data_IF_745215972293
#
_entry.id   IF_745215972293
#
_cell.length_a   1.000
_cell.length_b   1.000
_cell.length_c   1.000
_cell.angle_alpha   90.00
_cell.angle_beta   90.00
_cell.angle_gamma   90.00
#
_symmetry.space_group_name_H-M   'P 1'
#
loop_
_entity.id
_entity.type
_entity.pdbx_description
1 polymer ?
#
# COMPACT_ATOMS: atom_id res chain seq x y z
N UNK A 1 9.61 -13.96 10.68
CA UNK A 1 10.40 -14.42 9.60
C UNK A 1 11.83 -13.92 10.03
N UNK A 2 12.80 -14.53 9.81
CA UNK A 2 14.31 -14.17 9.97
C UNK A 2 14.97 -14.59 8.86
N UNK A 3 15.53 -13.58 8.33
CA UNK A 3 16.50 -13.63 7.09
C UNK A 3 17.87 -14.38 7.98
N UNK A 4 18.95 -14.88 6.98
CA UNK A 4 19.88 -15.22 7.55
C UNK A 4 20.92 -14.02 7.61
N UNK A 5 22.14 -14.24 8.59
CA UNK A 5 23.60 -13.39 9.34
C UNK A 5 23.58 -12.55 8.01
N UNK A 6 23.81 -12.72 6.70
CA UNK A 6 24.34 -12.18 5.64
C UNK A 6 23.06 -11.44 5.27
N UNK A 7 22.06 -11.93 4.84
CA UNK A 7 20.96 -11.05 4.17
C UNK A 7 20.64 -10.35 5.00
N UNK A 8 20.38 -10.13 6.82
CA UNK A 8 19.93 -9.58 6.95
C UNK A 8 21.02 -8.13 7.38
N UNK A 9 22.79 -8.31 6.96
CA UNK A 9 23.23 -7.20 7.53
C UNK A 9 23.39 -6.44 6.15
N UNK A 10 22.87 -7.01 4.86
CA UNK A 10 22.42 -6.79 3.59
C UNK A 10 21.48 -5.54 3.74
N UNK A 11 20.18 -6.05 4.51
CA UNK A 11 19.05 -5.26 4.61
C UNK A 11 19.25 -4.40 5.34
N UNK A 12 20.04 -4.28 6.32
CA UNK A 12 20.57 -3.27 7.16
C UNK A 12 20.83 -2.15 6.73
N UNK A 13 21.96 -2.21 5.91
CA UNK A 13 22.61 -1.34 4.62
C UNK A 13 21.88 -0.92 4.03
N UNK A 14 21.18 -1.48 3.53
CA UNK A 14 20.06 -0.21 2.63
C UNK A 14 18.62 0.09 3.34
N UNK A 15 18.60 -0.03 4.64
CA UNK A 15 17.58 0.38 5.50
C UNK A 15 18.23 1.59 6.26
N UNK A 16 20.15 1.76 6.53
CA UNK A 16 20.63 2.40 6.67
C UNK A 16 20.84 3.73 6.01
N UNK A 17 20.71 3.31 4.14
CA UNK A 17 20.92 4.28 3.22
C UNK A 17 19.57 5.03 3.08
N UNK A 18 18.95 4.32 3.42
CA UNK A 18 17.00 5.07 3.69
C UNK A 18 17.19 6.23 4.25
N UNK A 19 17.61 5.70 5.52
CA UNK A 19 17.58 6.64 6.66
C UNK A 19 18.33 7.82 6.01
N UNK A 20 19.65 7.96 5.57
CA UNK A 20 20.54 8.76 5.30
C UNK A 20 19.90 9.90 4.49
N UNK A 21 18.66 9.00 3.33
CA UNK A 21 18.48 10.00 2.11
C UNK A 21 17.66 10.50 2.40
N UNK A 22 16.92 10.14 3.57
CA UNK A 22 16.04 10.62 4.73
C UNK A 22 16.50 12.15 5.54
N UNK A 23 16.88 11.52 6.35
CA UNK A 23 18.03 12.33 7.16
C UNK A 23 18.70 13.73 6.82
N UNK A 24 19.36 13.12 5.73
CA UNK A 24 20.30 13.90 5.09
C UNK A 24 20.48 14.87 3.88
N UNK A 25 19.81 14.12 2.73
CA UNK A 25 19.66 13.87 1.29
C UNK A 25 18.44 15.04 1.03
N UNK A 26 17.42 14.90 1.86
CA UNK A 26 16.01 15.34 1.60
C UNK A 26 16.40 16.76 1.88
N UNK A 27 16.57 16.63 3.28
CA UNK A 27 16.38 18.07 3.91
C UNK A 27 17.52 19.23 3.18
N UNK A 28 18.48 18.61 2.51
CA UNK A 28 19.65 19.67 1.75
C UNK A 28 19.00 19.42 0.32
N UNK A 29 18.45 18.69 -0.23
CA UNK A 29 17.91 18.81 -1.36
C UNK A 29 16.46 19.72 -1.28
N UNK A 30 15.64 19.96 -0.15
CA UNK A 30 14.93 21.24 0.65
C UNK A 30 15.72 22.53 0.05
N UNK A 31 16.50 22.16 0.74
CA UNK A 31 17.34 24.17 0.93
C UNK A 31 17.63 24.16 -0.49
N UNK A 32 18.23 23.65 -0.96
CA UNK A 32 18.59 23.73 -2.45
C UNK A 32 17.42 24.17 -3.35
N UNK A 33 16.15 23.38 -3.43
CA UNK A 33 15.16 24.34 -4.04
C UNK A 33 14.55 25.39 -3.48
N UNK A 34 14.85 25.46 -2.25
CA UNK A 34 14.50 27.38 -2.00
C UNK A 34 15.47 27.86 -2.51
N UNK A 35 16.68 27.92 -2.57
CA UNK A 35 17.71 28.69 -3.58
C UNK A 35 17.49 29.03 -4.55
N UNK A 36 16.87 27.93 -5.24
CA UNK A 36 16.79 27.95 -6.72
C UNK A 36 15.13 28.64 -6.57
N UNK A 37 14.66 28.46 -6.13
CA UNK A 37 13.21 29.11 -5.79
C UNK A 37 13.44 31.18 -5.88
N UNK A 38 14.22 31.21 -4.93
CA UNK A 38 14.90 32.82 -4.57
C UNK A 38 15.32 33.26 -6.28
N UNK A 39 15.92 32.13 -6.45
CA UNK A 39 17.12 33.05 -7.84
C UNK A 39 16.22 32.73 -8.64
N UNK A 40 15.59 32.27 -9.67
CA UNK A 40 14.53 32.17 -10.62
C UNK A 40 13.24 32.64 -10.50
N UNK A 41 12.58 32.90 -9.14
CA UNK A 41 11.38 33.22 -8.91
C UNK A 41 9.94 32.85 -9.38
N UNK A 42 9.89 31.47 -9.82
CA UNK A 42 8.99 31.13 -10.23
C UNK A 42 7.35 31.47 -9.43
N UNK A 43 6.27 31.45 -10.23
CA UNK A 43 4.91 31.71 -9.77
C UNK A 43 4.85 29.91 -9.57
N UNK A 44 3.38 30.03 -8.11
CA UNK A 44 3.14 28.93 -7.94
C UNK A 44 2.57 27.85 -8.76
N UNK A 45 1.78 28.43 -9.64
CA UNK A 45 1.39 27.64 -11.21
C UNK A 45 2.28 26.66 -11.47
N UNK A 46 3.46 27.34 -11.66
CA UNK A 46 4.82 26.81 -12.37
C UNK A 46 5.62 25.83 -11.45
N UNK A 47 5.47 25.90 -10.29
CA UNK A 47 5.95 25.07 -9.30
C UNK A 47 5.47 23.52 -9.01
N UNK A 48 3.88 24.08 -9.63
CA UNK A 48 2.99 22.75 -9.73
C UNK A 48 2.91 22.11 -10.82
N UNK A 49 3.29 22.79 -12.09
CA UNK A 49 4.10 22.15 -13.22
C UNK A 49 4.85 21.14 -13.43
N UNK A 50 4.66 19.59 -13.49
CA UNK A 50 5.57 18.64 -13.72
C UNK A 50 6.44 18.72 -14.22
N UNK A 51 6.00 19.21 -15.40
CA UNK A 51 7.17 19.61 -16.89
C UNK A 51 7.89 20.71 -16.48
N UNK A 52 7.48 22.03 -16.21
CA UNK A 52 7.74 22.82 -15.64
C UNK A 52 9.35 22.59 -14.68
N UNK A 53 8.57 22.06 -13.80
CA UNK A 53 10.04 21.22 -12.97
C UNK A 53 10.68 20.71 -13.17
N UNK A 54 10.56 19.54 -14.13
CA UNK A 54 11.35 18.31 -14.48
C UNK A 54 12.63 19.42 -15.39
N UNK A 55 11.50 20.27 -16.19
CA UNK A 55 12.80 20.61 -17.17
C UNK A 55 14.12 22.08 -16.70
N UNK A 56 13.35 22.56 -15.41
CA UNK A 56 13.93 23.67 -14.73
C UNK A 56 14.52 23.24 -13.40
N UNK A 57 14.10 22.07 -12.58
CA UNK A 57 14.86 22.14 -11.36
C UNK A 57 15.11 20.58 -11.61
N UNK A 58 14.79 19.45 -12.50
CA UNK A 58 15.06 18.35 -12.81
C UNK A 58 16.72 18.22 -13.03
N UNK A 59 17.17 18.71 -13.36
CA UNK A 59 18.99 19.25 -13.60
C UNK A 59 19.98 19.23 -12.79
N UNK A 60 19.22 19.58 -11.68
CA UNK A 60 19.87 20.17 -10.46
C UNK A 60 20.82 18.51 -10.14
N UNK A 61 22.18 18.80 -9.68
CA UNK A 61 22.84 17.50 -9.35
C UNK A 61 22.41 16.65 -7.86
N UNK A 62 21.86 17.58 -7.07
CA UNK A 62 21.61 16.46 -5.86
C UNK A 62 20.28 16.41 -5.95
N UNK A 63 18.92 16.71 -6.49
CA UNK A 63 17.88 16.00 -7.28
C UNK A 63 17.95 14.78 -7.96
N UNK A 64 19.18 14.91 -8.71
CA UNK A 64 19.52 13.43 -9.25
C UNK A 64 19.92 12.15 -8.82
N UNK A 65 21.04 13.21 -8.00
CA UNK A 65 21.63 11.88 -7.38
C UNK A 65 20.57 11.76 -6.23
N UNK A 66 19.76 12.20 -5.84
CA UNK A 66 18.25 12.11 -4.34
C UNK A 66 17.54 10.98 -5.05
N UNK A 67 17.53 11.13 -6.56
CA UNK A 67 16.57 10.37 -7.46
C UNK A 67 17.20 8.92 -7.63
N UNK A 68 18.17 8.54 -7.99
CA UNK A 68 19.35 8.15 -8.91
C UNK A 68 19.17 6.57 -6.86
N UNK A 69 19.54 7.34 -5.82
CA UNK A 69 19.80 6.60 -4.70
C UNK A 69 18.06 6.18 -3.94
N UNK A 70 17.04 6.83 -4.39
CA UNK A 70 16.21 6.41 -4.17
C UNK A 70 15.77 5.17 -4.74
N UNK A 71 16.33 5.14 -6.57
CA UNK A 71 15.59 4.03 -7.02
C UNK A 71 16.44 2.68 -6.55
N UNK A 72 17.90 2.90 -6.68
CA UNK A 72 18.69 1.88 -5.93
C UNK A 72 18.45 1.49 -4.53
N UNK A 73 18.26 2.30 -3.83
CA UNK A 73 17.78 1.70 -2.51
C UNK A 73 16.69 0.69 -2.63
N UNK A 74 15.71 1.68 -3.37
CA UNK A 74 14.67 0.26 -3.70
C UNK A 74 14.58 -1.10 -4.27
N UNK A 75 15.76 -1.08 -5.15
CA UNK A 75 15.97 -2.63 -6.22
C UNK A 75 16.78 -3.37 -5.29
N UNK A 76 17.62 -2.27 -4.37
CA UNK A 76 18.40 -3.33 -3.47
C UNK A 76 17.55 -4.02 -2.72
N UNK A 77 16.86 -3.19 -1.80
CA UNK A 77 15.72 -3.97 -0.71
C UNK A 77 14.97 -4.84 -1.63
N UNK A 78 14.40 -4.75 -2.13
CA UNK A 78 13.52 -6.13 -3.20
C UNK A 78 14.38 -7.23 -3.14
N UNK A 79 15.52 -7.34 -3.84
CA UNK A 79 16.69 -8.11 -4.31
C UNK A 79 17.17 -8.97 -2.83
N UNK A 80 17.33 -8.32 -1.98
CA UNK A 80 17.79 -8.80 -0.54
C UNK A 80 16.60 -9.09 0.11
N UNK A 81 15.60 -8.97 0.16
CA UNK A 81 14.52 -9.85 0.99
C UNK A 81 13.92 -10.67 -0.24
N UNK A 82 13.90 -10.94 -1.07
CA UNK A 82 13.00 -11.42 -2.10
C UNK A 82 14.46 -13.18 -1.96
N UNK A 83 16.08 -12.87 -2.13
CA UNK A 83 16.81 -13.85 -1.98
C UNK A 83 16.93 -14.45 -0.66
N UNK A 84 16.37 -13.40 0.54
CA UNK A 84 16.28 -14.00 1.79
C UNK A 84 15.76 -14.86 2.61
N UNK A 85 14.05 -15.02 1.72
CA UNK A 85 13.04 -15.38 1.56
C UNK A 85 13.37 -16.67 0.95
N UNK A 86 13.53 -16.57 -0.58
CA UNK A 86 13.65 -17.98 -1.37
C UNK A 86 14.78 -18.79 -0.49
N UNK A 87 15.75 -18.36 -0.10
CA UNK A 87 16.62 -19.22 0.92
C UNK A 87 15.49 -20.16 1.40
N UNK A 88 13.98 -19.99 2.66
CA UNK A 88 13.44 -20.53 3.17
C UNK A 88 12.08 -20.61 2.33
N UNK A 89 12.09 -20.80 1.22
CA UNK A 89 10.62 -20.56 0.50
C UNK A 89 9.83 -21.62 0.40
N UNK A 90 10.42 -23.15 0.40
CA UNK A 90 9.86 -24.20 0.72
C UNK A 90 9.05 -24.55 2.23
N UNK A 91 9.89 -24.01 2.88
CA UNK A 91 9.28 -24.16 5.12
C UNK A 91 8.26 -22.96 4.79
N UNK A 92 8.35 -22.01 4.39
CA UNK A 92 7.59 -20.56 4.30
C UNK A 92 5.88 -21.23 3.78
N UNK A 93 6.10 -21.74 2.42
CA UNK A 93 4.93 -22.70 1.52
C UNK A 93 3.81 -23.48 2.68
N UNK A 94 4.67 -24.13 2.85
CA UNK A 94 3.94 -25.31 3.82
C UNK A 94 3.44 -25.04 5.29
N UNK A 95 4.07 -23.74 5.52
CA UNK A 95 3.30 -23.03 6.58
C UNK A 95 2.00 -22.39 6.32
N UNK A 96 2.26 -21.54 4.25
CA UNK A 96 0.87 -21.20 4.23
C UNK A 96 -0.06 -22.04 3.49
N UNK A 97 0.34 -23.20 3.86
CA UNK A 97 -0.59 -24.04 3.50
C UNK A 97 -1.15 -25.37 3.99
N UNK A 98 -0.99 -24.59 5.67
CA UNK A 98 -1.70 -25.62 6.78
C UNK A 98 -2.93 -25.41 6.80
N UNK A 99 -3.70 -26.19 7.35
CA UNK A 99 -5.28 -26.28 7.46
C UNK A 99 -5.43 -26.07 8.88
N UNK A 100 -6.10 -24.68 9.17
CA UNK A 100 -5.74 -24.10 10.33
C UNK A 100 -7.06 -24.16 11.04
N UNK A 101 -7.73 -25.29 11.96
CA UNK A 101 -8.27 -24.87 12.87
C UNK A 101 -9.45 -23.85 13.81
N UNK A 102 -9.33 -22.87 13.26
CA UNK A 102 -9.82 -21.22 13.86
C UNK A 102 -10.73 -21.03 13.57
N UNK A 103 -12.10 -19.72 13.90
CA UNK A 103 -13.34 -19.37 13.60
C UNK A 103 -13.41 -18.66 12.29
N UNK A 104 -12.13 -18.59 11.50
CA UNK A 104 -12.00 -17.75 10.39
C UNK A 104 -11.82 -18.44 8.93
N UNK A 105 -11.61 -18.15 8.21
CA UNK A 105 -11.57 -19.29 6.46
C UNK A 105 -10.69 -18.50 5.63
N UNK A 106 -10.70 -18.86 4.61
CA UNK A 106 -9.92 -18.83 3.44
C UNK A 106 -10.60 -19.54 1.94
N UNK A 107 -11.10 -18.20 1.39
CA UNK A 107 -12.18 -19.15 0.12
C UNK A 107 -10.99 -18.84 -1.21
N UNK A 108 -10.43 -19.27 -2.10
CA UNK A 108 -9.75 -19.03 -3.19
C UNK A 108 -9.93 -19.10 -4.31
N UNK A 109 -10.17 -18.02 -5.73
CA UNK A 109 -10.79 -18.53 -6.88
C UNK A 109 -9.84 -18.65 -7.60
N UNK A 110 -9.11 -19.94 -8.06
CA UNK A 110 -8.70 -20.12 -9.07
C UNK A 110 -8.77 -19.70 -10.72
N UNK A 111 -9.84 -19.41 -11.03
CA UNK A 111 -10.21 -18.36 -12.27
C UNK A 111 -10.96 -16.87 -11.70
N UNK A 112 -10.22 -16.54 -10.77
CA UNK A 112 -10.57 -15.11 -10.67
C UNK A 112 -9.68 -14.08 -12.35
N UNK A 113 -10.57 -13.37 -12.72
CA UNK A 113 -9.80 -13.14 -13.61
C UNK A 113 -9.10 -12.05 -13.36
N UNK A 114 -7.66 -11.68 -13.74
CA UNK A 114 -6.84 -10.66 -12.86
C UNK A 114 -7.13 -9.20 -14.04
N UNK A 115 -7.42 -8.38 -13.72
CA UNK A 115 -7.06 -7.05 -14.28
C UNK A 115 -6.05 -6.52 -14.96
N UNK A 116 -6.11 -6.32 -15.89
CA UNK A 116 -4.88 -6.41 -17.09
C UNK A 116 -4.27 -5.02 -16.44
N UNK A 117 -4.33 -3.93 -15.79
CA UNK A 117 -3.53 -3.02 -14.87
C UNK A 117 -3.00 -3.60 -14.07
N UNK A 118 -3.50 -4.72 -13.16
CA UNK A 118 -2.68 -5.06 -11.86
C UNK A 118 -1.76 -6.58 -12.46
N UNK A 119 -2.24 -7.25 -13.94
CA UNK A 119 -1.59 -8.46 -14.22
C UNK A 119 -0.09 -7.83 -15.00
N UNK A 120 0.09 -6.36 -15.35
CA UNK A 120 1.05 -6.53 -16.38
C UNK A 120 2.15 -5.19 -15.47
N UNK A 121 2.19 -4.56 -14.19
CA UNK A 121 2.40 -3.80 -13.93
C UNK A 121 3.08 -4.50 -12.06
N UNK A 122 4.67 -4.21 -12.10
CA UNK A 122 5.05 -4.27 -11.02
C UNK A 122 4.94 -2.85 -9.85
N UNK A 123 3.95 -3.11 -9.18
CA UNK A 123 4.05 -1.94 -7.89
C UNK A 123 5.17 -2.02 -6.95
N UNK A 124 5.79 -0.85 -6.72
CA UNK A 124 6.71 -0.77 -5.41
C UNK A 124 7.68 -1.30 -6.35
N UNK A 125 8.39 -1.79 -7.28
CA UNK A 125 9.13 -2.05 -7.89
C UNK A 125 9.53 -4.27 -7.22
N UNK A 126 8.08 -4.16 -6.80
CA UNK A 126 8.14 -5.50 -6.21
C UNK A 126 7.93 -6.37 -7.16
N UNK A 127 9.29 -7.74 -7.43
CA UNK A 127 9.37 -8.46 -8.23
C UNK A 127 8.37 -9.40 -8.40
N UNK A 128 7.54 -9.86 -9.76
CA UNK A 128 6.77 -10.76 -9.48
C UNK A 128 5.24 -9.56 -8.95
N UNK A 129 4.82 -8.84 -8.39
CA UNK A 129 3.91 -8.18 -7.88
C UNK A 129 3.39 -9.27 -6.77
N UNK A 130 2.36 -8.46 -6.59
CA UNK A 130 1.65 -9.31 -4.97
C UNK A 130 1.11 -10.70 -5.17
N UNK A 131 1.37 -11.11 -6.66
CA UNK A 131 0.50 -12.46 -7.32
C UNK A 131 1.17 -13.89 -7.63
N UNK A 132 2.48 -13.43 -8.25
CA UNK A 132 3.31 -14.21 -9.54
C UNK A 132 4.34 -14.92 -8.44
N UNK A 133 3.99 -14.47 -7.36
CA UNK A 133 5.52 -15.38 -6.27
C UNK A 133 4.24 -15.89 -5.25
N UNK A 134 4.71 -17.21 -4.88
CA UNK A 134 4.20 -18.14 -3.49
C UNK A 134 3.81 -17.65 -2.26
N UNK A 135 5.40 -16.68 -1.95
CA UNK A 135 5.52 -15.93 -1.13
C UNK A 135 5.61 -14.60 -0.81
N UNK A 136 4.75 -14.26 -1.90
CA UNK A 136 4.84 -12.32 -2.23
C UNK A 136 4.27 -11.93 -0.62
N UNK A 137 3.15 -12.86 0.20
CA UNK A 137 2.84 -11.96 1.38
C UNK A 137 3.76 -11.61 2.19
N UNK A 138 4.95 -12.43 2.90
CA UNK A 138 5.75 -12.54 3.05
C UNK A 138 6.83 -11.40 2.75
N UNK A 139 7.04 -11.85 1.84
CA UNK A 139 7.99 -10.41 0.93
C UNK A 139 7.72 -9.03 0.86
N UNK A 140 5.98 -8.86 0.62
CA UNK A 140 5.56 -7.50 1.24
C UNK A 140 5.84 -7.07 2.66
N UNK A 141 5.69 -8.07 3.48
CA UNK A 141 5.41 -7.52 4.74
C UNK A 141 6.72 -7.00 4.81
N UNK A 142 8.07 -7.80 4.83
CA UNK A 142 9.52 -7.26 5.04
C UNK A 142 10.17 -6.02 3.81
N UNK A 143 9.47 -6.23 2.76
CA UNK A 143 9.89 -5.13 1.97
C UNK A 143 8.83 -4.06 3.02
N UNK A 144 8.31 -3.97 2.78
CA UNK A 144 7.31 -2.36 3.49
C UNK A 144 7.88 -2.02 4.16
N UNK A 145 8.31 -2.71 5.58
CA UNK A 145 8.40 -2.52 7.23
C UNK A 145 9.53 -2.11 6.24
N UNK A 146 10.75 -1.94 5.78
CA UNK A 146 12.27 -1.92 5.11
C UNK A 146 12.45 -0.09 4.71
N UNK A 147 10.77 -0.32 3.47
CA UNK A 147 10.33 1.02 2.80
C UNK A 147 10.06 2.06 3.36
N UNK A 148 9.47 1.64 4.73
CA UNK A 148 9.00 2.82 4.93
C UNK A 148 9.57 2.98 6.82
N UNK A 149 10.96 2.39 6.72
CA UNK A 149 12.00 2.29 7.75
C UNK A 149 10.93 2.74 9.02
N UNK A 150 10.47 1.13 9.38
CA UNK A 150 8.91 0.85 10.11
C UNK A 150 7.75 2.48 10.88
N UNK A 151 8.28 3.55 10.23
CA UNK A 151 7.41 4.63 10.19
C UNK A 151 6.10 4.21 10.60
N UNK A 152 5.66 2.98 10.28
CA UNK A 152 3.92 2.80 10.47
C UNK A 152 3.66 1.89 11.24
N UNK A 153 4.88 1.64 12.20
CA UNK A 153 4.73 0.84 13.40
C UNK A 153 5.52 -1.04 13.15
N UNK A 154 5.15 -1.49 14.23
CA UNK A 154 5.68 -2.90 14.07
C UNK A 154 5.31 -3.85 13.18
N UNK A 155 3.96 -3.36 12.84
CA UNK A 155 3.04 -4.32 12.07
C UNK A 155 1.89 -3.50 11.23
N UNK A 156 2.60 -1.90 10.75
CA UNK A 156 1.13 -1.09 10.12
C UNK A 156 0.41 -0.82 11.06
N UNK A 157 0.18 -0.95 11.96
CA UNK A 157 -1.18 -0.69 13.16
C UNK A 157 -1.42 0.24 13.15
N UNK A 158 -0.24 1.57 12.88
CA UNK A 158 -0.16 3.01 12.89
C UNK A 158 -1.55 3.62 12.42
N UNK A 159 -1.53 2.49 11.21
CA UNK A 159 -3.09 3.24 9.75
C UNK A 159 -4.04 2.99 10.39
N UNK A 160 -4.08 1.41 10.94
CA UNK A 160 -5.42 0.83 11.46
C UNK A 160 -6.05 1.79 12.37
N UNK A 161 -5.04 2.47 13.37
CA UNK A 161 -5.16 3.36 14.19
C UNK A 161 -5.75 4.24 14.37
N UNK A 162 -5.54 4.84 13.28
CA UNK A 162 -5.29 6.10 12.78
C UNK A 162 -6.76 5.97 12.11
N UNK A 163 -7.46 4.96 11.13
CA UNK A 163 -8.77 5.12 10.65
C UNK A 163 -9.70 4.66 12.31
N UNK A 164 -9.39 3.61 12.91
CA UNK A 164 -10.17 3.77 14.20
C UNK A 164 -10.36 4.98 14.78
N UNK A 165 -10.06 6.04 14.72
CA UNK A 165 -9.78 7.23 15.56
C UNK A 165 -10.77 8.21 15.02
N UNK A 166 -11.22 8.06 13.34
CA UNK A 166 -11.86 9.25 12.69
C UNK A 166 -13.69 7.97 12.41
N UNK A 167 -13.86 6.56 13.43
CA UNK A 167 -14.49 5.97 12.78
C UNK A 167 -16.07 6.34 13.49
N UNK A 168 -16.93 6.75 13.38
CA UNK A 168 -18.43 7.17 13.88
C UNK A 168 -18.48 6.64 15.36
N UNK A 169 -18.98 6.93 16.60
CA UNK A 169 -19.31 6.26 17.70
C UNK A 169 -20.64 5.44 17.41
N UNK A 170 -20.82 4.30 16.67
CA UNK A 170 -21.58 3.84 16.27
C UNK A 170 -21.34 2.17 16.01
N UNK A 171 -22.43 1.25 16.53
CA UNK A 171 -22.17 -0.66 16.14
C UNK A 171 -22.10 -0.64 15.30
N UNK A 172 -20.80 -1.81 14.97
CA UNK A 172 -20.76 -2.35 13.82
C UNK A 172 -20.81 -3.70 13.81
N UNK A 173 -21.20 -4.75 13.19
CA UNK A 173 -21.85 -5.95 13.33
C UNK A 173 -20.69 -6.83 11.97
N UNK A 174 -20.28 -6.27 10.63
CA UNK A 174 -19.91 -6.53 9.51
C UNK A 174 -19.15 -6.05 9.03
N UNK A 175 -17.48 -5.76 8.74
CA UNK A 175 -16.57 -5.10 8.59
C UNK A 175 -15.61 -5.71 7.23
N UNK A 176 -16.03 -5.20 6.10
CA UNK A 176 -15.03 -5.53 4.86
C UNK A 176 -13.58 -5.05 4.86
N UNK A 177 -12.59 -5.64 4.65
CA UNK A 177 -11.95 -4.66 4.23
C UNK A 177 -11.21 -4.90 2.60
N UNK A 178 -11.05 -4.23 1.95
CA UNK A 178 -10.79 -4.12 0.24
C UNK A 178 -9.96 -3.85 0.16
N UNK A 179 -9.00 -4.77 -0.60
CA UNK A 179 -7.42 -4.93 -1.46
C UNK A 179 -6.45 -5.42 0.53
N UNK A 180 -6.85 -5.99 0.61
CA UNK A 180 -6.49 -6.34 2.28
C UNK A 180 -4.88 -6.52 2.63
N UNK A 181 -4.35 -7.04 1.14
CA UNK A 181 -2.76 -7.79 1.12
C UNK A 181 -3.11 -8.75 2.45
N UNK A 182 -2.00 -8.23 3.25
CA UNK A 182 -1.58 -9.31 4.74
C UNK A 182 -2.07 -9.23 5.68
N UNK A 183 -3.48 -8.11 5.73
CA UNK A 183 -4.14 -8.45 6.52
C UNK A 183 -4.09 -7.29 7.78
N UNK A 184 -2.63 -7.48 8.76
CA UNK A 184 -2.20 -7.11 9.70
C UNK A 184 -2.45 -5.68 9.81
N UNK A 185 -2.47 -4.79 9.09
CA UNK A 185 -3.18 -3.06 9.20
C UNK A 185 -4.22 -3.28 10.13
N UNK A 186 -5.75 -4.21 10.00
CA UNK A 186 -6.43 -4.20 10.38
C UNK A 186 -6.71 -4.56 11.53
N UNK A 187 -5.53 -5.16 11.67
CA UNK A 187 -5.87 -5.35 13.79
C UNK A 187 -6.05 -4.52 14.63
N UNK A 188 -5.52 -3.25 14.48
CA UNK A 188 -6.12 -2.40 15.63
C UNK A 188 -7.90 -1.91 15.30
N UNK A 189 -8.45 -2.14 14.36
CA UNK A 189 -9.91 -2.04 13.96
C UNK A 189 -10.73 -3.25 14.37
N UNK A 190 -9.71 -4.62 14.09
CA UNK A 190 -10.35 -5.85 14.88
C UNK A 190 -10.15 -5.39 16.48
N UNK A 191 -9.45 -5.24 17.30
CA UNK A 191 -9.47 -4.74 18.59
C UNK A 191 -10.49 -4.06 19.28
N UNK A 192 -10.91 -2.57 18.15
CA UNK A 192 -11.39 -1.59 18.33
C UNK A 192 -13.32 -2.12 18.59
N UNK A 193 -13.23 -3.37 17.78
CA UNK A 193 -14.90 -3.97 16.88
C UNK A 193 -14.53 -5.30 17.73
N UNK A 194 -14.50 -5.71 18.56
CA UNK A 194 -14.52 -7.61 18.75
C UNK A 194 -15.45 -8.17 18.52
N UNK A 195 -16.50 -7.33 18.47
CA UNK A 195 -18.09 -8.63 18.62
C UNK A 195 -18.10 -8.49 17.30
N UNK A 196 -17.32 -7.53 16.54
CA UNK A 196 -17.57 -7.56 14.50
C UNK A 196 -17.55 -9.22 13.64
N UNK A 197 -18.05 -9.31 13.01
CA UNK A 197 -17.40 -10.14 12.33
C UNK A 197 -16.57 -9.49 10.69
N UNK A 198 -15.56 -10.10 10.89
CA UNK A 198 -14.52 -9.19 9.67
C UNK A 198 -13.76 -9.98 8.73
N UNK A 199 -14.42 -9.26 7.43
CA UNK A 199 -13.92 -9.96 6.34
C UNK A 199 -12.83 -8.79 5.63
N UNK A 200 -12.19 -9.75 4.80
CA UNK A 200 -11.01 -8.99 3.86
C UNK A 200 -11.04 -9.76 2.39
N UNK A 201 -10.87 -8.93 1.79
CA UNK A 201 -10.56 -9.69 0.05
C UNK A 201 -9.56 -8.74 -0.39
N UNK A 202 -9.00 -9.70 -1.42
CA UNK A 202 -7.60 -9.59 -2.14
C UNK A 202 -7.84 -10.26 -3.53
N UNK A 203 -6.89 -9.50 -4.52
CA UNK A 203 -7.06 -10.31 -5.89
C UNK A 203 -5.92 -11.37 -5.64
N UNK A 204 -4.87 -10.89 -5.08
CA UNK A 204 -3.46 -12.09 -5.08
C UNK A 204 -3.50 -13.28 -3.72
N UNK A 205 -4.07 -14.37 -4.24
CA UNK A 205 -4.07 -15.75 -3.22
C UNK A 205 -2.71 -15.62 -2.37
N UNK A 206 -1.63 -15.33 -2.83
CA UNK A 206 -0.44 -15.32 -2.16
C UNK A 206 -0.56 -14.16 -0.59
N UNK A 207 -0.76 -13.27 -0.99
CA UNK A 207 -1.17 -12.60 -0.03
C UNK A 207 -2.47 -13.14 0.74
N UNK A 208 -3.27 -13.62 0.54
CA UNK A 208 -4.54 -13.84 0.93
C UNK A 208 -4.21 -15.29 2.39
N UNK A 209 -3.25 -16.27 1.56
CA UNK A 209 -2.46 -16.92 2.66
C UNK A 209 -2.26 -16.55 3.50
N UNK A 210 -0.82 -15.68 3.52
CA UNK A 210 -0.10 -15.21 4.24
C UNK A 210 -1.12 -14.11 5.15
N UNK A 211 -2.25 -13.50 5.03
CA UNK A 211 -3.25 -13.18 5.56
C UNK A 211 -3.62 -13.79 6.83
N UNK A 212 -4.38 -15.43 5.98
CA UNK A 212 -4.83 -16.18 7.02
C UNK A 212 -3.90 -16.68 7.63
N UNK A 213 -2.55 -17.17 7.54
CA UNK A 213 -1.33 -17.28 8.48
C UNK A 213 -1.52 -16.08 9.55
N UNK A 214 -1.40 -15.16 9.12
CA UNK A 214 -0.81 -14.16 10.68
C UNK A 214 -2.28 -14.11 10.85
N UNK A 215 -3.46 -14.02 10.50
CA UNK A 215 -4.62 -13.65 11.57
C UNK A 215 -4.67 -15.18 13.04
N UNK A 216 -4.53 -16.48 12.21
CA UNK A 216 -4.45 -17.77 13.10
C UNK A 216 -2.88 -17.18 13.97
N UNK A 217 -1.66 -16.71 13.71
CA UNK A 217 -1.17 -16.42 14.62
C UNK A 217 -1.28 -14.94 15.98
N UNK A 218 -1.86 -14.77 15.38
CA UNK A 218 -2.66 -13.41 16.28
C UNK A 218 -3.45 -13.44 16.97
N UNK A 219 -4.89 -14.67 16.87
CA UNK A 219 -5.93 -14.62 17.37
C UNK A 219 -6.91 -13.91 16.75
N UNK A 220 -6.53 -13.67 15.47
CA UNK A 220 -7.73 -12.93 14.95
C UNK A 220 -8.57 -13.35 13.38
N UNK A 221 -9.44 -13.88 14.48
CA UNK A 221 -10.91 -14.88 13.12
C UNK A 221 -10.92 -13.48 12.19
N UNK A 222 -10.73 -13.94 10.92
CA UNK A 222 -10.88 -13.21 9.85
C UNK A 222 -11.34 -14.24 8.79
N UNK A 223 -12.34 -13.83 7.48
CA UNK A 223 -12.88 -14.39 6.81
C UNK A 223 -12.56 -13.96 5.63
N UNK A 224 -10.58 -14.61 4.78
CA UNK A 224 -10.44 -13.92 3.40
C UNK A 224 -11.15 -14.86 2.13
N UNK A 225 -11.23 -13.33 1.30
CA UNK A 225 -11.66 -14.42 0.25
C UNK A 225 -11.22 -13.39 -1.08
N UNK A 226 -10.64 -14.69 -2.03
CA UNK A 226 -10.16 -14.12 -3.52
C UNK A 226 -11.31 -13.22 -4.37
N UNK A 227 -11.00 -12.23 -4.37
CA UNK A 227 -12.28 -11.52 -4.80
C UNK A 227 -11.88 -10.16 -5.54
N UNK A 228 -12.30 -9.47 -6.93
CA UNK A 228 -12.50 -8.08 -7.14
C UNK A 228 -12.74 -7.15 -6.64
N UNK A 229 -12.38 -6.38 -6.19
CA UNK A 229 -13.30 -5.04 -5.30
C UNK A 229 -13.82 -4.29 -6.28
N UNK A 230 -13.94 -4.01 -7.19
CA UNK A 230 -14.26 -4.01 -8.61
C UNK A 230 -15.92 -4.18 -9.15
N UNK A 231 -15.95 -5.61 -8.27
CA UNK A 231 -17.06 -6.52 -8.33
C UNK A 231 -17.33 -7.58 -7.72
N UNK A 232 -17.71 -7.19 -6.18
CA UNK A 232 -17.78 -8.30 -5.44
C UNK A 232 -19.05 -9.30 -5.29
N UNK A 233 -18.77 -9.96 -4.69
CA UNK A 233 -19.55 -11.63 -4.54
C UNK A 233 -20.39 -11.40 -3.23
N UNK A 234 -20.97 -9.98 -2.81
CA UNK A 234 -21.49 -9.77 -1.77
C UNK A 234 -22.81 -9.39 -1.85
N UNK A 235 -23.84 -9.62 -1.15
CA UNK A 235 -25.48 -9.18 -1.17
C UNK A 235 -25.18 -7.58 -1.34
N UNK A 236 -26.41 -6.65 -1.35
CA UNK A 236 -26.48 -5.44 -1.39
C UNK A 236 -26.72 -5.51 0.21
N UNK A 237 -26.00 -4.14 0.79
CA UNK A 237 -26.39 -3.89 2.05
C UNK A 237 -25.70 -4.95 3.10
N UNK A 238 -24.83 -5.86 2.85
CA UNK A 238 -24.08 -6.92 3.94
C UNK A 238 -23.95 -6.06 4.89
N UNK A 239 -22.69 -5.21 4.52
CA UNK A 239 -21.97 -4.69 5.66
C UNK A 239 -22.06 -3.54 6.32
N UNK A 240 -21.46 -3.03 7.65
CA UNK A 240 -21.76 -2.18 8.38
C UNK A 240 -20.82 -1.14 7.93
N UNK A 241 -19.39 -1.40 7.77
CA UNK A 241 -18.13 -0.66 7.36
C UNK A 241 -17.60 -1.42 6.60
N UNK A 242 -17.43 -0.76 5.73
CA UNK A 242 -16.16 -0.85 4.30
C UNK A 242 -15.24 0.07 4.46
N UNK A 243 -14.02 -0.55 4.21
CA UNK A 243 -12.62 0.10 4.53
C UNK A 243 -11.81 -0.57 3.30
N UNK A 244 -10.74 0.62 2.86
CA UNK A 244 -9.56 0.34 2.68
C UNK A 244 -8.44 0.97 3.27
N UNK A 245 -7.09 0.61 3.06
CA UNK A 245 -5.99 1.35 3.22
C UNK A 245 -5.46 1.16 2.35
N UNK A 246 -4.51 2.31 1.60
CA UNK A 246 -3.43 2.27 0.04
C UNK A 246 -3.83 1.12 -0.77
N UNK A 247 -5.07 1.20 -1.13
CA UNK A 247 -6.12 0.59 -2.00
C UNK A 247 -5.70 1.43 -3.73
N UNK A 248 -6.64 2.57 -2.87
CA UNK A 248 -7.20 3.48 -4.58
C UNK A 248 -6.03 4.15 -5.50
N UNK A 249 -4.95 4.22 -4.57
CA UNK A 249 -3.34 4.83 -5.78
C UNK A 249 -3.23 3.37 -6.31
N UNK A 250 -3.15 2.71 -6.19
CA UNK A 250 -2.70 1.27 -7.00
C UNK A 250 -3.81 0.91 -8.11
N UNK A 251 -4.77 1.72 -8.29
CA UNK A 251 -5.36 1.51 -9.65
C UNK A 251 -5.81 2.05 -10.27
N UNK A 252 -6.36 2.34 -11.60
CA UNK A 252 -6.49 3.64 -12.67
C UNK A 252 -8.10 4.16 -12.00
N UNK A 253 -8.20 5.49 -12.48
CA UNK A 253 -9.32 6.07 -11.80
C UNK A 253 -10.69 5.35 -12.26
N UNK A 254 -10.50 4.66 -13.42
CA UNK A 254 -11.85 3.90 -13.84
C UNK A 254 -12.34 2.94 -12.56
N UNK A 255 -11.14 2.70 -12.14
CA UNK A 255 -11.19 0.74 -11.07
C UNK A 255 -11.84 1.90 -9.51
N UNK A 256 -10.88 2.93 -9.59
CA UNK A 256 -11.35 3.80 -8.06
C UNK A 256 -13.03 4.18 -8.44
N UNK A 257 -13.64 4.42 -9.47
CA UNK A 257 -14.80 4.14 -9.24
C UNK A 257 -15.87 3.40 -9.04
N UNK A 258 -15.64 2.24 -9.72
CA UNK A 258 -16.23 1.65 -9.82
C UNK A 258 -16.02 0.58 -8.05
N UNK A 259 -14.72 0.59 -7.68
CA UNK A 259 -14.84 0.19 -6.34
C UNK A 259 -15.80 0.90 -5.49
N UNK A 260 -15.62 2.19 -5.40
CA UNK A 260 -16.40 2.96 -5.12
C UNK A 260 -18.00 2.73 -4.61
N UNK A 261 -18.93 2.17 -6.20
CA UNK A 261 -19.59 1.95 -6.70
C UNK A 261 -20.06 0.87 -5.67
N UNK A 262 -19.14 -0.69 -5.81
CA UNK A 262 -19.35 -1.68 -5.44
C UNK A 262 -19.35 -1.69 -3.59
N UNK A 263 -18.37 -0.39 -3.42
CA UNK A 263 -18.57 -0.17 -1.80
C UNK A 263 -19.75 0.38 -1.76
N UNK A 264 -20.46 1.36 -1.69
CA UNK A 264 -21.84 1.24 -1.65
C UNK A 264 -22.56 0.52 -1.49
N UNK A 265 -22.50 -0.04 -3.25
CA UNK A 265 -23.82 -1.18 -2.90
C UNK A 265 -23.88 -2.33 -1.69
N UNK A 266 -22.67 -2.65 -1.40
CA UNK A 266 -22.52 -3.64 -0.27
C UNK A 266 -22.53 -3.27 0.90
N UNK A 267 -22.42 -1.82 1.24
CA UNK A 267 -22.87 -1.23 2.58
C UNK A 267 -24.27 -0.82 2.79
N UNK A 268 -24.51 -1.50 4.20
CA UNK A 268 -26.35 -1.47 4.43
C UNK A 268 -26.07 0.43 4.72
N UNK A 269 -28.01 0.56 4.66
CA UNK A 269 -28.17 1.90 5.03
C UNK A 269 -27.27 2.33 6.18
N UNK A 270 -26.99 3.37 6.42
CA UNK A 270 -26.42 4.14 7.59
C UNK A 270 -24.94 3.34 8.06
N UNK A 271 -24.73 2.61 7.06
CA UNK A 271 -22.67 2.14 6.63
C UNK A 271 -21.80 3.19 6.75
N UNK A 272 -20.78 2.67 6.73
CA UNK A 272 -19.73 3.84 6.94
C UNK A 272 -18.26 2.86 5.79
N UNK A 273 -18.54 4.32 4.55
CA UNK A 273 -16.92 3.73 3.84
C UNK A 273 -16.00 4.60 4.48
N UNK A 274 -14.71 4.43 4.70
CA UNK A 274 -13.47 4.52 5.38
C UNK A 274 -12.53 4.48 4.21
N UNK A 275 -11.51 5.32 4.15
CA UNK A 275 -10.44 5.37 3.59
C UNK A 275 -9.27 5.84 3.91
N UNK A 276 -8.16 4.72 4.60
CA UNK A 276 -6.57 5.75 4.13
C UNK A 276 -6.12 6.00 3.38
N UNK A 277 -5.58 6.89 2.71
CA UNK A 277 -5.02 7.10 1.17
C UNK A 277 -3.69 7.93 1.24
N UNK A 278 -3.24 7.97 -0.02
CA UNK A 278 -1.79 9.24 -0.31
C UNK A 278 -2.75 10.68 -0.30
N UNK A 279 -1.95 11.59 -0.23
CA UNK A 279 -2.70 12.77 0.40
C UNK A 279 -2.90 13.32 -0.81
N UNK A 280 -3.59 14.02 -1.76
CA UNK A 280 -3.61 14.85 -2.98
C UNK A 280 -2.34 16.08 -3.18
N UNK A 281 -2.32 16.01 -4.58
CA UNK A 281 -0.94 17.05 -4.82
C UNK A 281 -1.47 18.58 -4.13
N UNK A 282 -2.31 18.50 -4.63
CA UNK A 282 -2.84 20.14 -3.89
C UNK A 282 -2.65 20.20 -2.34
N UNK A 283 -2.62 18.91 -1.72
CA UNK A 283 -2.50 19.30 -0.12
C UNK A 283 -1.01 19.03 0.02
N UNK A 284 -0.26 18.82 -0.55
CA UNK A 284 1.23 18.99 -0.74
C UNK A 284 2.43 20.31 -0.99
N UNK A 285 3.02 20.43 -0.20
CA UNK A 285 4.14 21.66 -0.64
C UNK A 285 4.77 21.32 -2.65
N UNK A 286 4.72 22.14 -3.00
CA UNK A 286 5.50 22.05 -4.33
C UNK A 286 6.43 21.00 -4.94
N UNK A 287 7.67 20.80 -3.99
CA UNK A 287 8.96 19.90 -3.85
C UNK A 287 8.24 18.57 -3.61
N UNK A 288 7.47 18.82 -2.44
CA UNK A 288 6.87 16.94 -1.74
C UNK A 288 5.90 16.19 -3.43
N UNK A 289 5.32 17.63 -3.81
CA UNK A 289 4.64 16.78 -4.86
C UNK A 289 5.30 16.14 -6.51
N UNK A 290 6.40 17.09 -6.66
CA UNK A 290 7.33 17.16 -7.36
C UNK A 290 7.80 15.72 -7.41
N UNK A 291 8.39 15.34 -6.19
CA UNK A 291 8.86 14.01 -5.56
C UNK A 291 7.69 12.85 -5.68
N UNK A 292 7.02 13.12 -5.63
CA UNK A 292 5.95 12.00 -5.80
C UNK A 292 5.63 11.35 -6.78
N UNK A 293 5.47 13.00 -7.60
CA UNK A 293 4.60 12.66 -9.07
C UNK A 293 6.39 12.05 -9.83
N UNK A 294 7.57 12.12 -9.15
CA UNK A 294 8.09 11.01 -9.90
C UNK A 294 8.76 9.85 -9.95
N UNK A 295 7.86 9.20 -8.98
CA UNK A 295 7.37 8.05 -8.64
C UNK A 295 6.74 7.18 -9.49
N UNK A 296 6.01 7.48 -10.15
CA UNK A 296 5.02 7.16 -10.86
C UNK A 296 5.69 7.21 -12.43
N UNK A 297 6.87 7.39 -12.71
CA UNK A 297 7.42 7.05 -13.82
C UNK A 297 8.62 5.94 -13.42
N UNK A 298 8.86 6.23 -12.43
CA UNK A 298 10.32 5.40 -12.19
C UNK A 298 10.77 4.97 -10.71
N UNK A 299 9.34 4.64 -9.96
CA UNK A 299 9.46 3.72 -9.20
C UNK A 299 8.38 2.68 -8.88
N UNK A 300 7.41 2.63 -10.15
CA UNK A 300 6.42 1.57 -9.89
C UNK A 300 5.38 1.64 -9.49
N UNK A 301 4.74 2.92 -9.92
CA UNK A 301 3.51 3.83 -9.06
C UNK A 301 2.43 3.97 -10.18
N UNK A 302 2.54 3.14 -10.96
CA UNK A 302 1.90 3.83 -12.57
C UNK A 302 0.51 4.77 -12.43
N UNK A 303 -0.32 4.50 -11.40
CA UNK A 303 -1.74 5.19 -10.84
C UNK A 303 -1.56 6.21 -10.17
N UNK A 304 -0.67 6.84 -9.53
CA UNK A 304 0.01 7.86 -8.90
C UNK A 304 -0.26 9.19 -8.85
N UNK A 305 -0.12 9.77 -10.79
CA UNK A 305 -0.48 10.66 -10.81
C UNK A 305 -1.65 11.25 -11.29
N UNK A 306 -2.51 10.19 -11.74
CA UNK A 306 -3.91 10.39 -12.15
C UNK A 306 -4.96 10.43 -10.66
N UNK A 307 -4.17 9.47 -9.76
CA UNK A 307 -4.93 9.24 -8.51
C UNK A 307 -4.98 10.34 -7.25
N UNK A 308 -4.13 11.20 -7.99
CA UNK A 308 -3.11 12.50 -6.63
C UNK A 308 -4.12 13.50 -7.43
N UNK A 309 -4.41 13.52 -9.00
CA UNK A 309 -5.48 14.76 -9.24
C UNK A 309 -6.64 14.07 -9.39
N UNK A 310 -6.95 13.40 -9.25
CA UNK A 310 -8.65 12.67 -8.82
C UNK A 310 -9.22 13.45 -7.84
N UNK A 311 -10.02 14.19 -8.18
CA UNK A 311 -11.21 14.45 -6.97
C UNK A 311 -12.18 13.73 -6.41
N UNK A 312 -11.21 13.26 -5.67
CA UNK A 312 -11.85 11.74 -4.46
C UNK A 312 -13.05 12.11 -3.89
N UNK A 313 -13.30 12.93 -3.44
CA UNK A 313 -14.61 13.75 -2.60
C UNK A 313 -16.12 13.63 -3.67
N UNK A 314 -15.57 13.81 -5.30
CA UNK A 314 -16.47 14.17 -6.32
C UNK A 314 -16.98 12.51 -6.89
N UNK A 315 -16.26 11.68 -6.92
CA UNK A 315 -16.36 10.12 -6.47
C UNK A 315 -17.22 9.43 -5.63
N UNK A 316 -17.42 9.95 -4.41
CA UNK A 316 -18.21 9.39 -3.05
C UNK A 316 -19.24 9.93 -3.13
N UNK A 317 -20.06 11.38 -4.00
CA UNK A 317 -20.89 11.81 -4.48
C UNK A 317 -21.65 11.50 -5.05
N UNK A 318 -21.41 10.83 -6.50
CA UNK A 318 -21.77 10.59 -7.28
C UNK A 318 -22.18 9.19 -7.55
#
# INVERSE_FOLDING_TARGET
>A
LRLSRERQARLDLVEGLKVYIAGQIMPSLRQEFENWCDAENPNESKLRDSKFMQEKFGPDPLYQTSRGLQRLSQEAMWREVIFGLDERKTEIEKQLDSDYQDPGSLTLNSNLPMPDYYENNEFHLQPGNFHKNSIAGPIYEVGVATYTMHRYGKAGDEMGRALVSVLPDQPFKRVLYMGCGPAYKSYPIMNALPDAEHWGIDLAAPMLKYARHRAVENEKPMHFSQMNAEDMDFPDGHFDLVFCMLLLHEVPTKAVTNIVNEAARVLAPGGVLANLELPSYDSLDPLSAFLMDWDTEHNGEPFWRDYHEMDLIQAYQD
#
